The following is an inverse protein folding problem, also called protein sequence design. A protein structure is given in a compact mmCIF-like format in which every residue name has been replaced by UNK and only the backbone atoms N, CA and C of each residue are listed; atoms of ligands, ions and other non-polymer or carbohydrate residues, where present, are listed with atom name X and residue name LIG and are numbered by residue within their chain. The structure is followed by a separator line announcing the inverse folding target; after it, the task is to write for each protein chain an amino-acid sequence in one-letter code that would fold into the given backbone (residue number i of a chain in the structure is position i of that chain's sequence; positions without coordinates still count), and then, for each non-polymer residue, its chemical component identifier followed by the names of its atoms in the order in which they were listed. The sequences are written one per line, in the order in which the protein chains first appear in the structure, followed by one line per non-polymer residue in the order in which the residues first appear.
data_IF_818661475887
#
_entry.id   IF_818661475887
#
_cell.length_a   1.000
_cell.length_b   1.000
_cell.length_c   1.000
_cell.angle_alpha   90.00
_cell.angle_beta   90.00
_cell.angle_gamma   90.00
#
_symmetry.space_group_name_H-M   'P 1'
#
loop_
_entity.id
_entity.type
_entity.pdbx_description
1 polymer ?
#
# COMPACT_ATOMS: atom_id res chain seq x y z
N UNK A 1 7.35 -7.29 0.90
CA UNK A 1 7.70 -8.48 2.05
C UNK A 1 6.70 -9.17 1.18
N UNK A 2 5.82 -9.85 0.45
CA UNK A 2 5.09 -10.63 -0.28
C UNK A 2 6.58 -11.60 -1.49
N UNK A 3 7.05 -11.14 -2.05
CA UNK A 3 8.56 -11.29 -2.80
C UNK A 3 9.41 -12.25 -2.09
N UNK A 4 9.78 -11.71 -0.62
CA UNK A 4 10.91 -12.01 0.05
C UNK A 4 10.04 -13.33 0.99
N UNK A 5 8.90 -13.09 1.12
CA UNK A 5 8.16 -14.41 1.55
C UNK A 5 8.34 -15.74 0.70
N UNK A 6 7.61 -14.94 -0.48
CA UNK A 6 7.35 -16.14 -1.37
C UNK A 6 9.22 -17.09 -1.97
N UNK A 7 10.19 -15.99 -1.93
CA UNK A 7 11.23 -16.55 -2.10
C UNK A 7 11.86 -17.32 -1.11
N UNK A 8 11.36 -17.37 0.26
CA UNK A 8 11.85 -17.95 1.59
C UNK A 8 11.41 -19.87 1.44
N UNK A 9 10.12 -19.49 1.26
CA UNK A 9 8.63 -20.46 1.83
C UNK A 9 8.36 -21.23 0.21
N UNK A 10 8.49 -20.72 -1.16
CA UNK A 10 8.44 -21.52 -1.98
C UNK A 10 9.37 -21.44 -3.37
N UNK A 11 10.66 -20.84 -2.62
CA UNK A 11 11.82 -20.75 -4.03
C UNK A 11 11.54 -20.25 -4.98
N UNK A 12 10.22 -18.74 -5.22
CA UNK A 12 9.92 -17.89 -6.30
C UNK A 12 10.53 -16.89 -5.74
N UNK A 13 10.87 -16.32 -7.12
CA UNK A 13 11.21 -14.76 -6.44
C UNK A 13 10.37 -13.75 -8.00
N UNK A 14 9.84 -13.16 -7.79
CA UNK A 14 9.50 -12.26 -9.09
C UNK A 14 9.85 -11.10 -9.31
N UNK A 15 10.00 -10.83 -10.47
CA UNK A 15 11.34 -9.62 -10.94
C UNK A 15 10.90 -8.30 -10.70
N UNK A 16 12.05 -7.96 -10.48
CA UNK A 16 11.66 -6.54 -9.86
C UNK A 16 11.21 -5.46 -10.59
N UNK A 17 11.25 -5.17 -11.54
CA UNK A 17 10.02 -4.45 -12.49
C UNK A 17 8.72 -4.82 -12.63
N UNK A 18 8.13 -6.13 -12.25
CA UNK A 18 7.49 -6.32 -12.47
C UNK A 18 6.13 -6.04 -11.00
N UNK A 19 7.16 -6.26 -9.76
CA UNK A 19 6.92 -5.24 -8.76
C UNK A 19 6.39 -3.94 -8.61
N UNK A 20 7.48 -3.53 -9.44
CA UNK A 20 7.57 -1.59 -9.53
C UNK A 20 5.97 -1.95 -10.27
N UNK A 21 5.97 -2.19 -11.23
CA UNK A 21 4.76 -1.95 -12.05
C UNK A 21 3.13 -2.22 -11.26
N UNK A 22 3.35 -3.37 -10.28
CA UNK A 22 2.11 -3.60 -9.84
C UNK A 22 2.22 -2.87 -8.45
N UNK A 23 2.95 -2.21 -7.92
CA UNK A 23 3.04 -1.32 -6.88
C UNK A 23 2.76 -0.16 -7.18
N UNK A 24 2.77 0.57 -8.27
CA UNK A 24 2.68 1.39 -9.08
C UNK A 24 0.59 1.70 -9.25
N UNK A 25 0.96 0.22 -10.35
CA UNK A 25 -1.05 0.13 -10.13
C UNK A 25 -1.97 0.05 -8.87
N UNK A 26 -1.57 -0.59 -8.33
CA UNK A 26 -2.63 -0.95 -6.74
C UNK A 26 -2.30 0.74 -5.98
N UNK A 27 -1.17 1.70 -6.21
CA UNK A 27 -1.28 3.06 -5.49
C UNK A 27 -1.77 3.82 -6.53
N UNK A 28 -2.32 3.58 -7.71
CA UNK A 28 -2.49 4.30 -8.49
C UNK A 28 -4.49 4.32 -8.54
N UNK A 29 -4.98 2.54 -8.17
CA UNK A 29 -6.20 2.50 -7.88
C UNK A 29 -6.58 2.77 -6.71
N UNK A 30 -5.70 3.00 -5.83
CA UNK A 30 -6.04 3.43 -4.04
C UNK A 30 -6.23 5.17 -4.56
N UNK A 31 -5.63 5.52 -5.28
CA UNK A 31 -5.72 6.90 -5.35
C UNK A 31 -6.88 7.55 -6.08
N UNK A 32 -7.19 6.59 -6.96
CA UNK A 32 -8.67 6.46 -8.11
C UNK A 32 -9.71 6.60 -7.03
N UNK A 33 -9.65 5.62 -6.00
CA UNK A 33 -11.06 5.29 -5.23
C UNK A 33 -10.86 6.12 -4.00
N UNK A 34 -9.82 6.99 -3.61
CA UNK A 34 -9.61 8.09 -2.67
C UNK A 34 -10.43 9.30 -3.56
N UNK A 35 -9.90 9.96 -5.08
CA UNK A 35 -10.68 11.05 -5.34
C UNK A 35 -12.21 10.94 -5.94
N UNK A 36 -12.47 9.65 -6.28
CA UNK A 36 -13.99 9.26 -5.91
C UNK A 36 -15.01 9.13 -4.51
N UNK A 37 -14.14 9.00 -3.53
CA UNK A 37 -14.21 9.65 -2.38
C UNK A 37 -14.62 10.52 -1.74
N UNK A 38 -13.90 12.00 -2.29
CA UNK A 38 -13.78 12.75 -1.78
C UNK A 38 -14.68 13.99 -3.07
N UNK A 39 -14.74 13.43 -4.03
CA UNK A 39 -15.84 14.44 -4.73
C UNK A 39 -17.33 14.38 -4.21
N UNK A 40 -17.31 13.03 -3.76
CA UNK A 40 -18.53 12.32 -2.84
C UNK A 40 -19.10 13.16 -1.82
N UNK A 41 -17.75 13.84 -0.83
CA UNK A 41 -18.04 13.72 0.45
C UNK A 41 -17.15 15.19 0.54
N UNK A 42 -17.58 16.46 0.62
CA UNK A 42 -17.06 17.41 0.85
C UNK A 42 -17.46 18.13 2.72
N UNK A 43 -18.12 16.74 3.04
CA UNK A 43 -18.18 16.75 4.53
C UNK A 43 -17.89 15.57 5.41
N UNK A 44 -17.19 15.08 5.31
CA UNK A 44 -16.49 14.65 6.89
C UNK A 44 -14.93 14.20 6.37
N UNK A 45 -14.04 15.10 7.32
CA UNK A 45 -13.35 14.99 8.45
C UNK A 45 -11.82 14.46 7.44
N UNK A 46 -11.26 15.47 7.67
CA UNK A 46 -9.44 15.26 8.28
C UNK A 46 -9.20 13.89 8.87
N UNK A 47 -8.80 12.81 8.19
CA UNK A 47 -8.83 11.87 8.25
C UNK A 47 -7.46 11.85 9.44
N UNK A 48 -8.11 12.52 11.05
CA UNK A 48 -7.03 12.27 12.15
C UNK A 48 -6.84 10.60 11.91
N UNK A 49 -5.07 10.63 11.90
CA UNK A 49 -4.30 9.56 12.15
C UNK A 49 -5.08 9.40 13.68
N UNK A 50 -5.78 8.58 13.98
CA UNK A 50 -6.43 7.95 14.71
C UNK A 50 -5.41 6.41 14.78
N UNK A 51 -5.31 6.22 15.79
CA UNK A 51 -4.09 5.08 15.72
C UNK A 51 -5.38 4.13 15.75
N UNK A 52 -5.99 3.12 14.71
CA UNK A 52 -6.44 2.44 14.46
C UNK A 52 -5.94 1.45 14.68
N UNK A 53 -6.12 0.41 15.71
CA UNK A 53 -5.25 -0.87 15.92
C UNK A 53 -5.76 -1.68 14.56
N UNK A 54 -4.75 -2.43 14.05
CA UNK A 54 -4.75 -2.92 12.68
C UNK A 54 -6.04 -3.98 13.21
N UNK A 55 -7.28 -4.20 12.19
CA UNK A 55 -8.37 -4.95 11.95
C UNK A 55 -7.79 -5.80 10.21
N UNK A 56 -8.33 -6.89 10.30
CA UNK A 56 -8.45 -7.60 9.22
C UNK A 56 -8.78 -6.88 8.14
N UNK A 57 -8.76 -6.88 7.30
CA UNK A 57 -9.37 -6.38 5.78
C UNK A 57 -10.53 -7.75 5.17
N UNK A 58 -11.48 -6.80 4.68
CA UNK A 58 -12.97 -7.43 4.04
C UNK A 58 -12.11 -8.41 3.27
N UNK A 59 -12.80 -9.34 2.86
CA UNK A 59 -12.63 -10.19 1.72
C UNK A 59 -12.95 -9.63 0.33
N UNK A 60 -12.29 -9.86 -0.72
CA UNK A 60 -11.49 -9.13 -1.84
C UNK A 60 -10.88 -7.77 -1.79
N UNK A 61 -10.52 -7.41 -0.52
CA UNK A 61 -9.60 -5.77 -0.29
C UNK A 61 -8.20 -6.42 -0.39
N UNK A 62 -6.88 -5.44 -1.33
CA UNK A 62 -6.18 -5.62 -1.30
C UNK A 62 -5.59 -4.95 -0.55
N UNK A 63 -4.18 -5.62 0.30
CA UNK A 63 -3.51 -5.19 1.21
C UNK A 63 -2.29 -4.61 1.02
N UNK A 64 -2.04 -2.99 1.08
CA UNK A 64 -0.74 -2.85 0.46
C UNK A 64 0.14 -2.17 2.11
N UNK A 65 1.03 -3.25 2.11
CA UNK A 65 2.04 -2.49 3.05
C UNK A 65 2.72 -1.14 2.52
N UNK A 66 3.31 -0.19 3.00
CA UNK A 66 4.24 1.04 2.43
C UNK A 66 4.95 1.10 3.48
N UNK A 67 6.38 1.22 3.32
CA UNK A 67 7.61 1.45 4.38
C UNK A 67 8.28 2.41 3.13
N UNK A 68 8.90 3.08 4.33
CA UNK A 68 10.36 4.28 3.85
C UNK A 68 11.16 3.89 4.85
N UNK A 69 12.52 4.04 3.82
CA UNK A 69 13.56 4.13 4.79
C UNK A 69 14.49 5.25 4.25
N UNK A 70 14.39 6.22 4.95
CA UNK A 70 15.67 7.69 4.82
C UNK A 70 17.07 7.34 5.46
N UNK A 71 17.77 7.53 4.44
CA UNK A 71 19.68 7.72 4.72
C UNK A 71 20.01 8.79 5.14
N UNK A 72 20.45 9.29 6.48
CA UNK A 72 21.40 10.63 6.68
C UNK A 72 22.14 10.57 5.32
N UNK A 73 22.05 11.32 4.68
CA UNK A 73 23.62 11.63 4.16
C UNK A 73 24.74 11.93 4.90
N UNK A 74 25.49 11.93 5.59
CA UNK A 74 26.62 12.39 6.22
C UNK A 74 26.85 13.42 5.50
N UNK A 75 26.99 15.04 6.22
CA UNK A 75 27.34 16.22 5.27
C UNK A 75 28.16 16.10 4.50
#
# INVERSE_FOLDING_TARGET
WKNRNSSVWNNVKEPGLSLGTKAMNIWSDWKAVQTNRYNMTEVHEQVQQQTEQWKKSRQGWYKCNVDAGFHESLV
#
